data_IF_006551676534
#
_entry.id   IF_006551676534
#
_cell.length_a   1.000
_cell.length_b   1.000
_cell.length_c   1.000
_cell.angle_alpha   90.00
_cell.angle_beta   90.00
_cell.angle_gamma   90.00
#
_symmetry.space_group_name_H-M   'P 1'
#
loop_
_entity.id
_entity.type
_entity.pdbx_description
1 polymer ?
#
# COMPACT_ATOMS: atom_id res chain seq x y z
N UNK A 1 -30.11 8.52 41.51
CA UNK A 1 -30.56 9.48 41.77
C UNK A 1 -32.02 8.34 42.39
N UNK A 2 -31.74 8.84 43.55
CA UNK A 2 -33.15 8.69 44.86
C UNK A 2 -34.27 9.34 44.25
N UNK A 3 -35.59 8.62 43.83
CA UNK A 3 -36.60 9.32 43.67
C UNK A 3 -37.50 9.90 44.76
N UNK A 4 -37.71 11.32 44.68
CA UNK A 4 -38.38 11.72 45.72
C UNK A 4 -39.93 11.45 45.94
N UNK A 5 -40.54 10.64 46.39
CA UNK A 5 -41.94 10.20 46.35
C UNK A 5 -42.67 11.19 47.28
N UNK A 6 -43.56 11.85 46.85
CA UNK A 6 -44.36 12.80 47.58
C UNK A 6 -45.77 12.28 48.61
N UNK A 7 -45.13 11.81 49.60
CA UNK A 7 -46.17 11.92 50.94
C UNK A 7 -47.38 12.75 50.63
N UNK A 8 -48.46 11.85 50.55
CA UNK A 8 -50.00 13.07 50.83
C UNK A 8 -50.00 13.08 51.89
N UNK A 9 -49.57 13.28 52.88
CA UNK A 9 -49.28 14.16 53.83
C UNK A 9 -48.39 15.29 54.71
N UNK A 10 -47.63 15.37 53.52
CA UNK A 10 -46.15 16.86 53.41
C UNK A 10 -47.24 17.86 53.78
N UNK A 11 -46.58 18.30 54.67
CA UNK A 11 -46.78 19.78 54.69
C UNK A 11 -46.31 21.01 53.92
N UNK A 12 -47.15 22.27 53.32
CA UNK A 12 -46.84 23.01 52.59
C UNK A 12 -45.11 23.32 52.68
N UNK A 13 -44.57 23.10 53.71
CA UNK A 13 -42.93 23.15 53.79
C UNK A 13 -42.08 22.20 53.45
N UNK A 14 -42.46 21.25 53.64
CA UNK A 14 -41.71 20.00 53.04
C UNK A 14 -42.25 19.92 51.37
N UNK A 15 -43.52 20.23 51.04
CA UNK A 15 -43.52 20.63 49.56
C UNK A 15 -42.35 20.90 48.92
N UNK A 16 -42.35 22.14 49.20
CA UNK A 16 -41.46 23.64 48.81
C UNK A 16 -40.14 22.74 48.78
N UNK A 17 -39.53 22.12 49.52
CA UNK A 17 -38.27 21.44 50.09
C UNK A 17 -37.74 20.48 49.14
N UNK A 18 -38.81 19.72 48.96
CA UNK A 18 -39.01 18.35 47.79
C UNK A 18 -38.89 19.35 46.10
N UNK A 19 -39.73 20.35 46.27
CA UNK A 19 -39.25 21.01 44.86
C UNK A 19 -38.10 21.80 44.59
N UNK A 20 -37.21 22.29 45.50
CA UNK A 20 -35.93 22.87 45.61
C UNK A 20 -35.61 22.00 44.99
N UNK A 21 -35.13 20.26 45.91
CA UNK A 21 -34.39 19.15 46.07
C UNK A 21 -34.69 18.39 44.33
N UNK A 22 -35.72 18.47 43.85
CA UNK A 22 -35.86 18.00 42.06
C UNK A 22 -34.98 19.06 41.59
N UNK A 23 -35.33 20.22 42.02
CA UNK A 23 -34.57 21.44 40.94
C UNK A 23 -33.17 21.20 40.74
N UNK A 24 -32.72 21.36 41.97
CA UNK A 24 -30.97 21.05 42.13
C UNK A 24 -30.42 19.79 41.34
N UNK A 25 -31.09 18.22 41.86
CA UNK A 25 -30.89 17.26 41.30
C UNK A 25 -31.55 17.33 39.70
N UNK A 26 -32.31 18.11 38.82
CA UNK A 26 -32.53 18.29 37.46
C UNK A 26 -31.47 18.93 36.38
N UNK A 27 -31.04 20.59 37.42
CA UNK A 27 -29.70 20.69 37.48
C UNK A 27 -28.33 20.30 37.19
N UNK A 28 -28.24 19.32 38.37
CA UNK A 28 -27.11 18.23 38.38
C UNK A 28 -27.12 17.40 37.11
N UNK A 29 -28.07 16.90 36.68
CA UNK A 29 -28.58 16.28 35.63
C UNK A 29 -28.13 16.62 34.20
N UNK A 30 -28.48 17.45 34.36
CA UNK A 30 -28.50 18.47 33.06
C UNK A 30 -27.00 18.84 32.36
N UNK A 31 -26.68 18.85 34.02
CA UNK A 31 -24.87 19.36 34.43
C UNK A 31 -23.99 17.93 33.88
N UNK A 32 -24.46 17.04 34.21
CA UNK A 32 -23.63 15.58 33.60
C UNK A 32 -23.89 15.06 32.42
N UNK A 33 -24.76 15.74 31.93
CA UNK A 33 -25.31 15.11 30.34
C UNK A 33 -24.70 16.21 29.57
N UNK A 34 -24.38 17.04 29.94
CA UNK A 34 -23.46 17.98 28.87
C UNK A 34 -21.40 17.65 29.21
N UNK A 35 -21.60 17.17 30.13
CA UNK A 35 -20.01 16.68 30.75
C UNK A 35 -20.02 15.44 29.66
N UNK A 36 -20.91 14.29 29.83
CA UNK A 36 -20.64 13.05 29.24
C UNK A 36 -20.74 13.44 27.51
N UNK A 37 -21.56 14.38 27.18
CA UNK A 37 -21.54 14.60 25.84
C UNK A 37 -20.41 15.42 24.98
N UNK A 38 -19.88 16.08 26.22
CA UNK A 38 -18.38 16.61 25.34
C UNK A 38 -17.05 15.89 25.69
N UNK A 39 -17.26 14.61 26.89
CA UNK A 39 -15.99 13.51 26.82
C UNK A 39 -16.51 12.86 25.51
N UNK A 40 -17.72 12.14 25.10
CA UNK A 40 -17.81 11.07 24.14
C UNK A 40 -17.33 12.06 22.91
N UNK A 41 -17.67 13.41 22.64
CA UNK A 41 -17.06 14.39 21.40
C UNK A 41 -15.82 14.32 21.23
N UNK A 42 -15.13 14.47 22.46
CA UNK A 42 -13.70 14.64 22.79
C UNK A 42 -13.00 13.01 22.14
N UNK A 43 -13.66 12.25 22.77
CA UNK A 43 -12.71 10.87 22.38
C UNK A 43 -13.11 10.44 20.81
N UNK A 44 -14.60 10.80 20.20
CA UNK A 44 -14.27 10.70 19.04
C UNK A 44 -13.54 11.63 18.08
N UNK A 45 -13.54 12.74 18.28
CA UNK A 45 -12.05 13.91 17.65
C UNK A 45 -11.12 13.10 17.39
N UNK A 46 -10.93 13.22 19.10
CA UNK A 46 -9.30 12.09 19.27
C UNK A 46 -8.82 10.89 18.45
N UNK A 47 -9.76 10.11 18.33
CA UNK A 47 -10.13 9.23 17.57
C UNK A 47 -9.49 9.08 16.26
N UNK A 48 -10.65 10.47 15.53
CA UNK A 48 -10.86 10.65 14.38
C UNK A 48 -9.14 11.48 13.56
N UNK A 49 -8.83 11.98 14.60
CA UNK A 49 -7.10 12.60 14.84
C UNK A 49 -6.46 11.64 14.81
N UNK A 50 -6.47 10.38 15.45
CA UNK A 50 -5.34 9.29 14.88
C UNK A 50 -5.51 8.63 14.05
N UNK A 51 -6.45 8.25 13.46
CA UNK A 51 -7.14 7.51 12.15
C UNK A 51 -6.16 8.38 10.86
N UNK A 52 -6.62 9.68 10.92
CA UNK A 52 -5.73 10.75 9.82
C UNK A 52 -4.33 10.65 10.57
N UNK A 53 -3.71 10.40 11.16
CA UNK A 53 -2.32 10.62 11.26
C UNK A 53 -1.84 9.23 10.80
N UNK A 54 -2.68 8.23 11.16
CA UNK A 54 -2.40 6.59 10.91
C UNK A 54 -1.96 6.87 9.07
N UNK A 55 -3.31 7.41 8.92
CA UNK A 55 -3.42 6.94 7.16
C UNK A 55 -2.58 8.28 6.39
N UNK A 56 -1.85 9.40 6.77
CA UNK A 56 -1.55 10.63 6.53
C UNK A 56 0.20 9.27 6.26
N UNK A 57 0.70 8.77 7.51
CA UNK A 57 2.01 8.05 7.62
C UNK A 57 1.99 7.02 6.88
N UNK A 58 1.09 5.94 6.85
CA UNK A 58 1.31 4.59 5.68
C UNK A 58 0.98 5.25 4.00
N UNK A 59 0.21 6.31 3.84
CA UNK A 59 0.42 7.18 2.91
C UNK A 59 2.13 7.36 2.42
N UNK A 60 2.54 8.14 3.42
CA UNK A 60 4.00 8.46 3.19
C UNK A 60 5.22 7.67 2.72
N UNK A 61 4.98 6.65 3.71
CA UNK A 61 5.83 5.55 3.30
C UNK A 61 5.53 4.81 2.36
N UNK A 62 4.14 4.62 1.84
CA UNK A 62 4.09 4.11 0.35
C UNK A 62 4.61 5.13 -0.37
N UNK A 63 4.45 6.01 -0.80
CA UNK A 63 5.43 7.02 -1.49
C UNK A 63 7.05 7.10 -1.65
N UNK A 64 7.00 6.45 -0.70
CA UNK A 64 8.57 6.28 -0.36
C UNK A 64 9.27 5.09 -0.84
N UNK A 65 8.52 4.34 -0.69
CA UNK A 65 9.06 2.31 -1.53
C UNK A 65 8.40 2.86 -2.87
N UNK A 66 7.29 3.57 -3.40
CA UNK A 66 6.96 3.81 -4.90
C UNK A 66 8.30 4.56 -5.65
N UNK A 67 8.99 5.43 -5.04
CA UNK A 67 10.08 6.52 -5.57
C UNK A 67 11.01 5.23 -5.45
N UNK A 68 11.09 4.73 -4.30
CA UNK A 68 12.78 3.70 -4.84
C UNK A 68 12.36 2.51 -5.46
N UNK A 69 11.09 1.78 -5.90
CA UNK A 69 10.77 1.53 -7.08
C UNK A 69 11.00 1.94 -8.26
N UNK A 70 10.78 2.75 -8.46
CA UNK A 70 10.60 3.71 -9.69
C UNK A 70 12.15 3.68 -9.94
N UNK A 71 12.96 4.05 -9.25
CA UNK A 71 14.47 4.49 -9.84
C UNK A 71 15.31 3.35 -9.75
N UNK A 72 15.15 2.32 -9.05
CA UNK A 72 15.34 0.52 -9.23
C UNK A 72 15.39 0.06 -10.23
N UNK A 73 13.90 0.68 -10.93
CA UNK A 73 13.16 -0.41 -12.39
C UNK A 73 13.33 0.37 -13.49
N UNK A 74 14.57 1.42 -13.36
CA UNK A 74 15.22 1.99 -15.02
C UNK A 74 16.10 1.02 -16.04
N UNK A 75 15.38 1.06 -16.88
CA UNK A 75 16.05 -0.09 -17.69
C UNK A 75 16.18 -1.76 -17.56
N UNK A 76 15.40 -2.21 -16.07
CA UNK A 76 14.98 -3.27 -16.07
C UNK A 76 13.56 -3.28 -15.84
N UNK A 77 12.93 -3.32 -17.05
CA UNK A 77 11.26 -3.74 -16.97
C UNK A 77 11.44 -4.16 -18.54
N UNK A 78 10.43 -5.08 -18.42
CA UNK A 78 9.80 -5.50 -20.34
C UNK A 78 8.14 -4.63 -20.49
N UNK A 79 8.20 -3.82 -19.95
CA UNK A 79 7.01 -2.73 -20.09
C UNK A 79 7.28 -1.51 -19.69
N UNK A 80 7.70 -0.32 -20.30
CA UNK A 80 8.05 0.85 -19.67
C UNK A 80 6.99 1.65 -19.12
N UNK A 81 5.61 1.02 -19.68
CA UNK A 81 4.25 1.96 -19.30
C UNK A 81 3.79 1.66 -18.14
N UNK A 82 4.38 0.64 -17.29
CA UNK A 82 3.83 0.54 -16.21
C UNK A 82 4.32 1.24 -15.43
N UNK A 83 5.92 1.88 -15.69
CA UNK A 83 6.93 2.45 -14.82
C UNK A 83 6.21 4.32 -14.88
N UNK A 84 5.59 4.46 -16.02
CA UNK A 84 4.51 5.71 -16.22
C UNK A 84 3.91 5.69 -15.66
N UNK A 85 2.98 4.58 -15.32
CA UNK A 85 1.42 4.72 -14.47
C UNK A 85 2.15 5.28 -12.65
N UNK A 86 2.93 4.07 -12.42
CA UNK A 86 3.76 4.18 -11.22
C UNK A 86 3.92 5.62 -10.95
N UNK A 87 4.33 6.60 -12.02
CA UNK A 87 4.98 7.90 -11.59
C UNK A 87 3.48 8.63 -11.52
N UNK A 88 2.65 8.59 -12.67
CA UNK A 88 1.57 9.12 -12.41
C UNK A 88 1.13 8.84 -11.22
N UNK A 89 0.79 7.55 -10.69
CA UNK A 89 0.16 7.84 -9.44
C UNK A 89 0.84 7.81 -8.02
N UNK A 90 2.25 8.06 -7.58
CA UNK A 90 3.15 9.04 -6.81
C UNK A 90 2.76 10.16 -6.90
N UNK A 91 2.36 10.86 -8.34
CA UNK A 91 2.19 12.33 -8.22
C UNK A 91 0.69 12.57 -7.86
N UNK A 92 -0.25 11.43 -8.11
CA UNK A 92 -1.74 11.54 -7.68
C UNK A 92 -1.88 11.59 -6.30
N UNK A 93 -0.78 10.31 -5.61
CA UNK A 93 -0.66 10.27 -4.04
C UNK A 93 0.05 11.74 -3.25
N UNK A 94 1.13 12.60 -3.87
CA UNK A 94 1.43 13.31 -3.13
C UNK A 94 0.27 14.52 -3.43
N UNK A 95 -0.30 14.69 -4.34
CA UNK A 95 -1.59 15.73 -4.34
C UNK A 95 -2.65 15.30 -3.60
N UNK A 96 -3.45 13.96 -2.78
CA UNK A 96 -3.78 13.76 -1.67
C UNK A 96 -3.14 14.00 -0.86
N UNK A 97 -2.18 13.92 -0.24
CA UNK A 97 -1.27 14.56 0.78
C UNK A 97 -1.11 15.71 0.88
N UNK A 98 -1.07 16.43 0.11
CA UNK A 98 -0.72 17.71 0.08
C UNK A 98 -2.45 18.51 0.87
N UNK A 99 -3.25 18.07 0.29
CA UNK A 99 -4.93 18.29 0.54
C UNK A 99 -5.34 18.38 1.84
N UNK A 100 -5.39 19.62 2.30
CA UNK A 100 -5.69 19.93 3.96
C UNK A 100 -6.95 19.18 3.94
N UNK A 101 -7.46 18.44 5.00
CA UNK A 101 -8.99 17.80 5.54
C UNK A 101 -9.29 16.28 4.43
N UNK A 102 -8.34 15.80 3.79
CA UNK A 102 -8.41 14.71 3.21
C UNK A 102 -8.81 13.50 4.32
N UNK A 103 -9.68 13.17 3.64
CA UNK A 103 -10.73 12.10 4.20
C UNK A 103 -9.20 10.78 4.41
N UNK A 104 -9.70 9.83 5.52
CA UNK A 104 -8.73 8.43 5.31
C UNK A 104 -9.21 7.62 4.19
N UNK A 105 -10.26 7.78 4.02
CA UNK A 105 -10.96 7.03 3.07
C UNK A 105 -9.68 7.10 1.47
N UNK A 106 -9.43 8.61 1.10
CA UNK A 106 -9.18 8.95 0.01
C UNK A 106 -7.08 8.36 -0.09
N UNK A 107 -6.65 8.41 0.77
CA UNK A 107 -5.79 8.49 1.77
C UNK A 107 -5.17 6.64 1.25
N UNK A 108 -5.81 5.94 1.80
CA UNK A 108 -6.37 4.28 1.57
C UNK A 108 -6.66 3.97 0.48
N UNK A 109 -7.08 5.16 -0.47
CA UNK A 109 -6.96 4.42 -2.09
C UNK A 109 -5.97 4.92 -2.88
N UNK A 110 -5.32 6.02 -2.62
CA UNK A 110 -4.12 5.97 -3.14
C UNK A 110 -3.19 5.14 -2.56
N UNK A 111 -3.22 4.80 -1.25
CA UNK A 111 -2.20 3.37 -0.88
C UNK A 111 -2.74 2.24 -1.77
N UNK A 112 -3.86 2.06 -2.09
CA UNK A 112 -4.42 0.86 -3.10
C UNK A 112 -3.38 1.01 -4.03
N UNK A 113 -3.87 2.07 -4.72
CA UNK A 113 -3.00 2.49 -6.17
C UNK A 113 -1.69 2.30 -6.65
N UNK A 114 -0.91 2.81 -5.47
CA UNK A 114 0.46 2.93 -5.48
C UNK A 114 0.66 1.27 -5.74
N UNK A 115 0.28 0.41 -4.84
CA UNK A 115 0.34 -0.72 -4.41
C UNK A 115 0.08 -1.59 -5.51
N UNK A 116 -1.25 -1.51 -6.40
CA UNK A 116 -1.04 -2.17 -7.58
C UNK A 116 -0.07 -1.63 -8.60
N UNK A 117 0.34 -0.80 -8.87
CA UNK A 117 1.26 -0.34 -9.68
C UNK A 117 2.34 -0.81 -9.26
N UNK A 118 3.14 -0.89 -8.06
CA UNK A 118 4.19 -1.49 -8.05
C UNK A 118 4.22 -2.85 -8.40
N UNK A 119 3.10 -3.60 -8.13
CA UNK A 119 2.99 -5.03 -8.36
C UNK A 119 3.42 -4.96 -9.91
N UNK A 120 2.15 -3.77 -10.59
CA UNK A 120 2.78 -4.25 -12.23
C UNK A 120 3.96 -3.55 -12.93
N UNK A 121 4.87 -3.10 -12.05
CA UNK A 121 6.57 -2.81 -12.10
C UNK A 121 7.38 -4.06 -11.65
N UNK A 122 7.22 -4.67 -10.49
CA UNK A 122 7.78 -5.45 -10.39
C UNK A 122 7.22 -6.89 -10.86
N UNK A 123 6.11 -7.27 -11.78
CA UNK A 123 5.85 -8.28 -12.78
C UNK A 123 6.53 -7.95 -13.79
N UNK A 124 6.79 -6.87 -14.62
CA UNK A 124 7.55 -6.14 -15.60
C UNK A 124 8.79 -6.67 -15.66
N UNK A 125 9.25 -6.17 -14.49
CA UNK A 125 10.83 -6.55 -13.98
C UNK A 125 10.89 -8.18 -14.22
N UNK A 126 10.44 -9.05 -13.61
CA UNK A 126 10.04 -10.22 -13.37
C UNK A 126 10.58 -11.00 -15.10
N UNK A 127 9.31 -10.33 -15.93
CA UNK A 127 9.34 -10.96 -17.06
C UNK A 127 10.39 -10.46 -17.86
N UNK A 128 11.24 -9.05 -17.67
CA UNK A 128 12.85 -8.53 -18.42
C UNK A 128 13.70 -9.61 -17.91
N UNK A 129 13.54 -10.17 -16.64
CA UNK A 129 14.82 -10.63 -16.27
C UNK A 129 14.76 -11.90 -16.55
N UNK A 130 13.54 -13.02 -17.00
CA UNK A 130 13.22 -13.99 -17.22
C UNK A 130 13.79 -14.01 -18.71
N UNK A 131 13.43 -13.11 -19.59
CA UNK A 131 13.66 -13.28 -21.18
C UNK A 131 15.24 -12.94 -21.35
N UNK A 132 15.84 -12.00 -20.43
CA UNK A 132 17.51 -11.83 -20.91
C UNK A 132 17.61 -13.16 -20.39
N UNK A 133 17.69 -13.60 -19.07
CA UNK A 133 18.17 -15.58 -18.90
C UNK A 133 17.75 -16.50 -20.37
N UNK A 134 16.51 -16.42 -20.59
CA UNK A 134 16.22 -17.20 -21.80
C UNK A 134 17.40 -16.65 -23.14
N UNK A 135 17.81 -15.38 -23.31
CA UNK A 135 18.43 -15.17 -24.33
C UNK A 135 19.50 -15.40 -24.09
N UNK A 136 20.75 -15.89 -22.75
CA UNK A 136 21.81 -16.21 -22.16
C UNK A 136 21.40 -17.15 -22.43
N UNK A 137 21.03 -18.35 -22.27
CA UNK A 137 20.95 -19.87 -22.25
C UNK A 137 20.67 -20.02 -24.16
N UNK A 138 20.34 -19.40 -24.88
CA UNK A 138 20.56 -19.23 -26.43
C UNK A 138 21.39 -19.00 -26.40
N UNK A 139 22.25 -17.96 -26.41
CA UNK A 139 23.99 -17.74 -26.98
C UNK A 139 24.46 -18.95 -26.30
N UNK A 140 24.86 -19.54 -25.60
CA UNK A 140 25.23 -20.46 -24.45
C UNK A 140 25.11 -21.39 -25.40
N UNK A 141 23.64 -22.08 -25.99
CA UNK A 141 23.29 -23.20 -26.78
C UNK A 141 24.15 -23.08 -28.30
N UNK A 142 24.07 -21.58 -28.77
CA UNK A 142 24.94 -21.27 -30.19
C UNK A 142 26.06 -21.87 -30.30
N UNK A 143 26.88 -21.09 -29.35
CA UNK A 143 28.34 -21.69 -29.00
C UNK A 143 28.82 -23.02 -28.70
N UNK A 144 28.11 -24.02 -27.85
CA UNK A 144 28.53 -24.90 -28.05
C UNK A 144 28.69 -25.61 -29.39
N UNK A 145 27.14 -25.59 -30.17
CA UNK A 145 27.01 -26.22 -31.04
C UNK A 145 27.57 -25.63 -32.31
N UNK A 146 28.39 -24.41 -32.29
CA UNK A 146 29.17 -23.99 -33.49
C UNK A 146 30.74 -24.72 -33.03
N UNK A 147 31.09 -24.55 -31.88
CA UNK A 147 32.57 -25.33 -31.19
C UNK A 147 32.45 -26.65 -31.90
N UNK A 148 31.72 -27.57 -31.52
CA UNK A 148 30.98 -29.08 -31.92
C UNK A 148 31.50 -29.05 -33.26
N UNK A 149 30.81 -28.37 -34.20
CA UNK A 149 30.70 -28.92 -36.02
C UNK A 149 31.96 -28.18 -36.21
N UNK A 150 33.01 -27.14 -35.74
CA UNK A 150 34.54 -26.82 -35.97
C UNK A 150 35.41 -28.32 -35.41
N UNK A 151 34.89 -28.87 -34.72
CA UNK A 151 35.77 -30.06 -34.39
C UNK A 151 35.98 -31.75 -34.70
N UNK A 152 34.74 -31.79 -35.82
CA UNK A 152 34.38 -32.94 -36.39
C UNK A 152 35.00 -32.65 -37.95
N UNK A 153 35.31 -31.64 -38.18
CA UNK A 153 35.99 -31.15 -39.50
C UNK A 153 37.44 -31.48 -40.16
N UNK A 154 37.70 -32.19 -38.92
CA UNK A 154 39.48 -32.10 -39.25
C UNK A 154 39.58 -33.26 -38.94
N UNK A 155 38.48 -34.26 -39.42
CA UNK A 155 39.47 -35.62 -40.11
C UNK A 155 38.93 -36.23 -41.55
N UNK A 156 39.68 -35.41 -42.13
CA UNK A 156 39.57 -35.49 -43.54
C UNK A 156 40.73 -36.92 -44.35
N UNK A 157 40.19 -37.73 -44.41
CA UNK A 157 40.85 -39.04 -44.74
C UNK A 157 41.88 -38.70 -45.79
N UNK A 158 43.24 -38.68 -45.41
CA UNK A 158 44.25 -38.81 -46.60
C UNK A 158 43.67 -39.44 -47.41
N UNK A 159 43.72 -39.09 -48.97
CA UNK A 159 43.73 -40.40 -50.18
C UNK A 159 44.62 -41.35 -49.96
N UNK A 160 44.62 -42.30 -50.27
CA UNK A 160 45.72 -43.66 -50.39
C UNK A 160 46.03 -43.55 -51.74
N UNK A 161 47.22 -43.12 -51.65
CA UNK A 161 47.82 -43.41 -53.33
C UNK A 161 47.42 -44.80 -53.96
N UNK A 162 46.88 -44.71 -55.15
CA UNK A 162 46.84 -45.87 -56.59
C UNK A 162 48.18 -46.25 -56.84
N UNK A 163 48.09 -47.78 -56.38
CA UNK A 163 49.17 -48.45 -56.90
C UNK A 163 49.21 -48.42 -58.34
N UNK A 164 50.72 -48.02 -58.68
CA UNK A 164 51.10 -47.83 -60.16
C UNK A 164 51.18 -49.02 -61.28
N UNK A 165 50.72 -49.25 -62.35
CA UNK A 165 50.94 -50.04 -63.00
C UNK A 165 52.01 -50.49 -63.59
N UNK A 166 52.56 -51.66 -62.98
CA UNK A 166 54.39 -52.05 -63.97
C UNK A 166 54.07 -52.73 -65.14
N UNK A 167 54.81 -52.77 -65.94
CA UNK A 167 54.34 -52.95 -67.60
C UNK A 167 54.55 -54.28 -67.44
#
# INVERSE_FOLDING_TARGET
VEAVECKTSASTSDLKEYAKTADIQTKTAKKNTAAITAAAKAVTDSKNAKDQANAQQALQGKIAEAQTLLDNSLYAVDDNSTRVTLESDIANANTVLSQQGTDVKAMQDAVNMLTASMDAVNTSMANYSAAVEAQRAQSQYRYRYSNQRTTTTTTDPTPTPDPDPTP
#
